data_IF_931581823097
#
_entry.id   IF_931581823097
#
_cell.length_a   1.000
_cell.length_b   1.000
_cell.length_c   1.000
_cell.angle_alpha   90.00
_cell.angle_beta   90.00
_cell.angle_gamma   90.00
#
_symmetry.space_group_name_H-M   'P 1'
#
loop_
_entity.id
_entity.type
_entity.pdbx_description
1 polymer ?
#
# COMPACT_ATOMS: atom_id res chain seq x y z
N UNK A 1 12.77 -18.54 -6.38
CA UNK A 1 11.57 -18.29 -5.55
C UNK A 1 10.78 -17.25 -6.34
N UNK A 2 9.21 -17.50 -6.90
CA UNK A 2 8.97 -17.06 -7.42
C UNK A 2 8.10 -15.22 -6.36
N UNK A 3 7.87 -14.37 -6.78
CA UNK A 3 7.00 -13.33 -6.12
C UNK A 3 5.75 -13.82 -5.07
N UNK A 4 5.09 -14.41 -6.21
CA UNK A 4 4.04 -15.21 -5.47
C UNK A 4 4.06 -16.17 -4.22
N UNK A 5 5.32 -16.96 -4.12
CA UNK A 5 5.10 -18.01 -3.40
C UNK A 5 6.29 -16.84 -2.07
N UNK A 6 7.05 -16.14 -2.52
CA UNK A 6 7.74 -15.16 -1.04
C UNK A 6 6.43 -14.79 -0.41
N UNK A 7 4.91 -13.90 -0.91
CA UNK A 7 4.01 -13.49 -0.52
C UNK A 7 3.47 -14.53 0.14
N UNK A 8 2.91 -15.89 -0.29
CA UNK A 8 2.40 -16.38 0.46
C UNK A 8 3.13 -17.45 1.91
N UNK A 9 4.25 -17.30 1.89
CA UNK A 9 5.08 -17.52 2.58
C UNK A 9 5.28 -16.85 4.02
N UNK A 10 5.32 -15.35 3.69
CA UNK A 10 5.05 -14.40 4.45
C UNK A 10 3.82 -14.76 4.99
N UNK A 11 2.63 -14.19 4.49
CA UNK A 11 0.94 -14.56 5.03
C UNK A 11 1.07 -16.00 5.95
N UNK A 12 2.05 -16.87 5.60
CA UNK A 12 1.79 -18.20 6.53
C UNK A 12 3.09 -17.87 7.92
N UNK A 13 3.84 -17.23 7.68
CA UNK A 13 4.73 -16.91 8.89
C UNK A 13 3.83 -16.12 9.89
N UNK A 14 3.14 -15.11 9.06
CA UNK A 14 2.22 -14.00 9.73
C UNK A 14 1.57 -14.64 10.82
N UNK A 15 0.63 -15.85 10.23
CA UNK A 15 -0.30 -16.73 10.76
C UNK A 15 0.44 -17.52 12.20
N UNK A 16 1.60 -17.95 11.61
CA UNK A 16 2.19 -18.16 12.70
C UNK A 16 2.76 -17.91 13.92
N UNK A 17 3.12 -16.73 13.46
CA UNK A 17 3.33 -15.26 14.57
C UNK A 17 4.95 -15.88 14.49
N UNK A 18 5.38 -15.71 13.27
CA UNK A 18 7.01 -16.30 13.27
C UNK A 18 7.68 -15.03 11.74
N UNK A 19 6.75 -14.25 11.35
CA UNK A 19 7.08 -13.24 10.83
C UNK A 19 7.95 -11.96 11.11
N UNK A 20 8.56 -11.55 10.52
CA UNK A 20 9.68 -10.60 11.87
C UNK A 20 8.66 -9.44 12.39
N UNK A 21 8.84 -8.95 13.03
CA UNK A 21 8.46 -8.33 13.89
C UNK A 21 7.99 -6.74 13.16
N UNK A 22 7.21 -5.91 13.08
CA UNK A 22 6.67 -4.69 12.50
C UNK A 22 7.92 -3.84 13.01
N UNK A 23 8.55 -2.54 12.36
CA UNK A 23 9.27 -1.50 12.46
C UNK A 23 8.63 -1.43 14.27
N UNK A 24 9.39 -0.96 15.42
CA UNK A 24 8.59 -0.44 16.54
C UNK A 24 8.01 0.82 16.80
N UNK A 25 8.36 1.84 15.42
CA UNK A 25 7.96 3.06 15.37
C UNK A 25 7.11 3.26 15.02
N UNK A 26 6.11 2.19 14.10
CA UNK A 26 4.66 1.55 14.07
C UNK A 26 3.66 1.33 15.20
N UNK A 27 4.25 0.94 16.08
CA UNK A 27 3.42 0.40 17.36
C UNK A 27 3.40 2.21 18.54
N UNK A 28 3.91 3.23 18.02
CA UNK A 28 3.69 4.32 18.48
C UNK A 28 2.67 4.88 18.10
N UNK A 29 2.43 4.48 17.00
CA UNK A 29 0.53 5.41 16.49
C UNK A 29 -0.18 4.40 17.01
N UNK A 30 -0.25 5.21 18.17
CA UNK A 30 -1.64 4.43 19.31
C UNK A 30 -2.87 5.40 18.32
N UNK A 31 -3.84 4.78 18.49
CA UNK A 31 -5.14 5.21 18.77
C UNK A 31 -5.73 5.76 19.87
N UNK A 32 -6.50 7.22 19.72
CA UNK A 32 -6.55 7.90 20.92
C UNK A 32 -7.81 7.02 21.24
N UNK A 33 -7.67 7.20 22.97
CA UNK A 33 -9.03 6.53 24.03
C UNK A 33 -9.62 7.87 23.97
N UNK A 34 -10.72 6.62 23.79
CA UNK A 34 -12.77 7.71 23.57
C UNK A 34 -13.20 7.64 22.43
N UNK A 35 -12.63 7.88 21.65
CA UNK A 35 -13.64 7.75 20.49
C UNK A 35 -13.77 6.40 19.64
N UNK A 36 -15.23 6.55 18.90
CA UNK A 36 -15.63 5.11 18.51
C UNK A 36 -14.27 4.76 17.10
N UNK A 37 -13.51 3.64 17.19
CA UNK A 37 -12.62 3.52 16.20
C UNK A 37 -13.39 3.03 14.86
N UNK A 38 -12.97 3.10 13.49
CA UNK A 38 -13.38 3.34 12.44
C UNK A 38 -12.94 1.86 12.13
N UNK A 39 -13.59 0.57 11.48
CA UNK A 39 -12.63 -0.24 10.85
C UNK A 39 -12.75 -0.32 9.46
N UNK A 40 -11.39 -0.31 8.49
CA UNK A 40 -11.51 -0.38 7.03
C UNK A 40 -10.21 -1.64 6.98
N UNK A 41 -10.73 -1.94 5.12
CA UNK A 41 -9.99 -3.03 4.74
C UNK A 41 -9.06 -2.27 3.79
N UNK A 42 -7.69 -2.94 3.66
CA UNK A 42 -7.15 -2.41 1.94
C UNK A 42 -6.63 -3.22 1.06
N UNK A 43 -6.72 -3.64 0.00
CA UNK A 43 -6.34 -4.13 -0.64
C UNK A 43 -5.04 -4.10 -1.83
N UNK A 44 -3.85 -5.02 -0.99
CA UNK A 44 -2.25 -4.95 -1.68
C UNK A 44 -2.75 -6.14 -2.48
N UNK A 45 -3.15 -5.64 -4.08
CA UNK A 45 -3.40 -6.65 -4.87
C UNK A 45 -1.50 -6.35 -5.75
N UNK A 46 -0.80 -7.67 -5.99
CA UNK A 46 -0.12 -8.06 -6.54
C UNK A 46 -0.05 -8.42 -7.93
N UNK A 47 0.36 -8.83 -9.10
CA UNK A 47 0.15 -8.98 -10.46
C UNK A 47 1.83 -9.36 -11.32
N UNK A 48 1.50 -9.73 -12.57
CA UNK A 48 2.30 -9.60 -13.70
C UNK A 48 2.15 -8.00 -14.20
N UNK A 49 3.19 -7.31 -14.56
CA UNK A 49 2.71 -6.07 -15.49
C UNK A 49 3.29 -6.66 -16.94
N UNK A 50 1.88 -6.73 -17.40
CA UNK A 50 2.10 -7.39 -19.35
C UNK A 50 2.27 -6.34 -19.87
N UNK A 51 2.65 -5.30 -20.02
CA UNK A 51 2.53 -4.24 -20.48
C UNK A 51 3.30 -3.27 -20.62
N UNK A 52 3.81 -2.67 -19.47
CA UNK A 52 4.98 -1.86 -19.21
C UNK A 52 6.31 -2.27 -18.24
N UNK A 53 7.00 -2.29 -18.64
CA UNK A 53 8.59 -2.94 -18.04
C UNK A 53 8.67 -2.14 -17.21
N UNK A 54 9.44 -2.16 -15.83
CA UNK A 54 9.79 -1.88 -14.83
C UNK A 54 11.16 -0.63 -15.61
N UNK A 55 10.92 0.75 -14.77
CA UNK A 55 11.89 1.35 -15.02
C UNK A 55 13.41 1.08 -14.91
N UNK A 56 13.69 0.86 -13.63
CA UNK A 56 14.71 0.34 -12.79
C UNK A 56 15.42 -0.88 -13.72
N UNK A 57 16.64 -0.75 -13.92
CA UNK A 57 17.48 -2.08 -14.52
C UNK A 57 18.40 -2.67 -13.65
N UNK A 58 18.30 -2.48 -12.66
CA UNK A 58 18.21 -2.65 -11.12
C UNK A 58 17.41 -3.85 -10.54
N UNK A 59 18.58 -5.86 -10.89
CA UNK A 59 17.69 -6.78 -10.50
C UNK A 59 17.61 -6.97 -8.97
N UNK A 60 16.50 -5.98 -9.04
CA UNK A 60 15.81 -6.32 -7.21
C UNK A 60 14.53 -7.30 -7.01
N UNK A 61 14.03 -7.05 -7.91
CA UNK A 61 12.97 -7.88 -8.03
C UNK A 61 12.42 -8.67 -9.86
N UNK A 62 11.44 -9.60 -9.50
CA UNK A 62 10.76 -9.35 -11.47
C UNK A 62 10.52 -8.96 -11.74
N UNK A 63 10.70 -8.17 -13.01
CA UNK A 63 10.66 -7.07 -13.86
C UNK A 63 8.94 -6.90 -14.26
N UNK A 64 8.39 -7.34 -14.45
CA UNK A 64 7.00 -7.52 -14.21
C UNK A 64 6.10 -8.18 -13.08
N UNK A 65 7.26 -7.90 -11.58
CA UNK A 65 5.82 -7.83 -10.69
C UNK A 65 5.63 -6.59 -10.54
N UNK A 66 4.33 -6.29 -10.03
CA UNK A 66 3.58 -4.86 -9.55
C UNK A 66 2.94 -5.00 -8.72
N UNK A 67 2.05 -3.74 -8.36
CA UNK A 67 1.51 -3.49 -7.42
C UNK A 67 0.41 -2.71 -7.95
N UNK A 68 -0.92 -3.02 -7.55
CA UNK A 68 -2.29 -2.20 -7.74
C UNK A 68 -2.29 -0.64 -7.23
N UNK A 69 -2.23 0.22 -7.21
CA UNK A 69 -2.38 1.54 -6.12
C UNK A 69 -3.69 2.55 -7.26
N UNK A 70 -4.32 3.93 -6.63
CA UNK A 70 -4.88 4.61 -6.79
C UNK A 70 -4.17 6.14 -6.48
N UNK A 71 -4.12 7.18 -6.99
CA UNK A 71 -3.97 8.39 -6.50
C UNK A 71 -5.20 9.19 -6.36
N UNK A 72 -5.74 9.22 -4.99
CA UNK A 72 -6.97 10.07 -4.16
C UNK A 72 -6.96 11.75 -5.54
N UNK A 73 -8.26 11.98 -5.65
CA UNK A 73 -8.36 13.28 -6.38
C UNK A 73 -8.14 14.54 -5.51
N UNK A 74 -7.39 15.20 -5.86
CA UNK A 74 -6.85 16.62 -5.36
C UNK A 74 -8.23 17.55 -5.15
N UNK A 75 -9.36 17.14 -4.98
CA UNK A 75 -10.28 18.08 -4.48
C UNK A 75 -10.87 17.44 -3.65
N UNK A 76 -10.44 16.99 -2.88
CA UNK A 76 -10.79 15.94 -1.93
C UNK A 76 -10.37 16.55 -0.70
N UNK A 77 -11.53 17.20 0.05
CA UNK A 77 -10.76 17.74 1.59
C UNK A 77 -10.05 16.72 2.46
N UNK A 78 -9.76 15.59 2.49
CA UNK A 78 -8.95 14.55 2.74
C UNK A 78 -8.30 13.94 2.22
N UNK A 79 -7.02 13.98 2.63
CA UNK A 79 -6.01 13.47 1.41
C UNK A 79 -5.82 13.41 0.37
N UNK A 80 -5.97 14.99 -0.03
CA UNK A 80 -5.77 14.91 -1.37
C UNK A 80 -4.83 14.94 -2.63
N UNK A 81 -4.70 14.20 -3.38
CA UNK A 81 -3.41 13.82 -4.46
C UNK A 81 -2.45 12.45 -3.61
N UNK A 82 -3.09 12.15 -2.38
CA UNK A 82 -2.53 11.12 -1.40
C UNK A 82 -2.73 9.82 -2.33
N UNK A 83 -1.41 8.98 -2.33
CA UNK A 83 -1.55 7.31 -3.09
C UNK A 83 -1.84 6.38 -2.37
N UNK A 84 -2.84 5.91 -2.22
CA UNK A 84 -3.29 4.45 -1.38
C UNK A 84 -3.36 3.64 -2.49
N UNK A 85 -3.75 2.30 -1.44
CA UNK A 85 -4.19 0.71 -2.06
C UNK A 85 -5.84 1.21 -1.94
N UNK A 86 -6.07 0.44 -3.07
CA UNK A 86 -7.62 0.36 -2.90
C UNK A 86 -8.43 0.08 -1.51
N UNK A 87 -9.29 1.16 -1.19
CA UNK A 87 -9.87 0.11 0.16
C UNK A 87 -10.63 1.06 0.47
N UNK A 88 -11.63 0.77 1.79
CA UNK A 88 -12.37 1.55 2.50
C UNK A 88 -13.08 0.83 3.67
N UNK A 89 -14.20 1.45 4.29
CA UNK A 89 -14.81 0.72 5.26
C UNK A 89 -15.56 -0.36 5.50
N UNK A 90 -15.78 -1.12 6.65
CA UNK A 90 -16.36 -2.55 6.47
C UNK A 90 -17.58 -2.12 7.04
N UNK A 91 -18.65 -2.34 5.75
CA UNK A 91 -19.57 -2.47 5.82
C UNK A 91 -20.47 -3.28 7.19
N UNK A 92 -21.75 -3.31 7.59
CA UNK A 92 -22.10 -4.13 8.54
C UNK A 92 -22.73 -5.45 8.02
N UNK A 93 -21.98 -6.67 8.91
CA UNK A 93 -21.85 -7.92 8.26
C UNK A 93 -20.73 -8.09 6.97
N UNK A 94 -19.62 -7.40 6.73
CA UNK A 94 -18.99 -7.80 5.70
C UNK A 94 -17.72 -8.15 6.50
N UNK A 95 -17.32 -9.11 6.34
CA UNK A 95 -15.53 -9.41 6.57
C UNK A 95 -14.54 -8.83 5.62
N UNK A 96 -13.54 -8.50 6.87
CA UNK A 96 -12.04 -8.00 5.99
C UNK A 96 -12.12 -7.96 4.33
N UNK A 97 -12.28 -9.01 4.14
CA UNK A 97 -12.23 -9.69 2.40
C UNK A 97 -12.89 -9.07 1.27
N UNK A 98 -14.21 -9.36 1.80
CA UNK A 98 -15.13 -8.23 1.34
C UNK A 98 -15.20 -7.15 1.47
N UNK A 99 -14.77 -6.68 2.22
CA UNK A 99 -14.94 -5.06 2.18
C UNK A 99 -13.57 -4.61 1.22
N UNK A 100 -12.45 -4.99 1.44
CA UNK A 100 -11.45 -5.02 0.16
C UNK A 100 -11.98 -5.18 -1.24
N UNK A 101 -12.26 -6.26 -1.10
CA UNK A 101 -12.26 -6.66 -3.15
C UNK A 101 -13.67 -5.71 -3.51
N UNK A 102 -14.42 -5.41 -2.65
CA UNK A 102 -15.66 -4.63 -2.95
C UNK A 102 -15.17 -3.38 -3.34
N UNK A 103 -14.73 -2.94 -2.34
CA UNK A 103 -13.95 -1.32 -2.65
C UNK A 103 -12.66 -0.95 -3.49
N UNK A 104 -11.63 -2.23 -3.97
CA UNK A 104 -11.12 -2.36 -5.15
C UNK A 104 -12.01 -2.72 -6.18
N UNK A 105 -13.25 -3.22 -6.68
CA UNK A 105 -14.14 -3.09 -7.66
C UNK A 105 -14.63 -1.34 -7.14
N UNK A 106 -14.89 -1.06 -7.03
CA UNK A 106 -15.81 0.34 -6.84
C UNK A 106 -14.72 1.46 -6.86
N UNK A 107 -13.31 1.67 -6.75
CA UNK A 107 -12.69 2.00 -7.04
C UNK A 107 -11.66 1.79 -7.97
N UNK A 108 -11.61 1.08 -8.61
CA UNK A 108 -10.84 0.38 -9.90
C UNK A 108 -11.02 -0.20 -11.28
N UNK A 109 -12.78 -0.57 -10.56
CA UNK A 109 -13.42 -1.33 -11.89
C UNK A 109 -12.59 -2.77 -12.11
N UNK A 110 -11.40 -2.59 -11.20
CA UNK A 110 -11.22 -4.28 -11.62
C UNK A 110 -12.56 -5.85 -11.00
N UNK A 111 -11.79 -6.96 -12.13
CA UNK A 111 -12.57 -7.72 -11.69
C UNK A 111 -12.45 -8.77 -10.18
N UNK A 112 -13.43 -8.98 -9.45
CA UNK A 112 -12.78 -9.33 -7.80
C UNK A 112 -11.99 -11.28 -8.44
N UNK A 113 -13.03 -11.87 -9.32
CA UNK A 113 -13.10 -13.16 -10.14
C UNK A 113 -11.90 -13.49 -10.16
N UNK A 114 -10.87 -12.45 -10.40
CA UNK A 114 -9.57 -12.44 -10.97
C UNK A 114 -8.55 -12.55 -9.84
N UNK A 115 -8.76 -12.06 -9.08
CA UNK A 115 -8.15 -11.57 -7.66
C UNK A 115 -8.42 -13.10 -6.24
N UNK A 116 -7.03 -13.82 -6.65
CA UNK A 116 -6.32 -14.79 -5.49
C UNK A 116 -6.54 -14.10 -4.25
N UNK A 117 -6.70 -14.20 -2.66
CA UNK A 117 -6.30 -13.68 -1.88
C UNK A 117 -5.55 -14.41 -1.12
N UNK A 118 -4.41 -14.49 -0.99
CA UNK A 118 -3.00 -14.70 -0.21
C UNK A 118 -3.29 -15.32 1.42
N UNK A 119 -3.90 -13.90 1.58
CA UNK A 119 -4.37 -14.22 3.28
C UNK A 119 -4.38 -12.28 3.97
N UNK A 120 -5.28 -12.27 5.10
CA UNK A 120 -5.28 -11.12 6.26
C UNK A 120 -3.77 -10.75 6.85
N UNK A 121 -3.24 -9.62 6.87
CA UNK A 121 -2.43 -9.36 7.74
C UNK A 121 -2.82 -8.42 8.70
N UNK A 122 -2.12 -8.15 10.33
CA UNK A 122 -2.50 -7.74 10.99
C UNK A 122 -2.99 -6.38 11.14
N UNK A 123 -4.33 -5.90 11.87
CA UNK A 123 -4.37 -4.68 11.87
C UNK A 123 -3.21 -3.78 12.11
N UNK A 124 -3.14 -2.57 11.30
CA UNK A 124 -2.63 -1.36 11.62
C UNK A 124 -3.23 -0.54 12.29
N UNK A 125 -3.61 0.36 13.33
CA UNK A 125 -3.31 1.92 13.81
C UNK A 125 -2.90 2.98 12.99
N UNK A 126 -3.96 3.91 12.50
CA UNK A 126 -3.84 5.01 12.02
C UNK A 126 -4.42 6.61 12.65
N UNK A 127 -3.57 6.66 13.54
CA UNK A 127 -3.59 7.45 14.26
C UNK A 127 -4.19 9.10 14.17
N UNK A 128 -4.32 9.08 12.65
CA UNK A 128 -5.09 10.11 12.03
C UNK A 128 -6.30 9.70 11.38
N UNK A 129 -7.49 10.12 12.11
CA UNK A 129 -9.02 10.09 11.79
C UNK A 129 -9.53 8.32 12.44
N UNK A 130 -9.02 7.93 13.21
CA UNK A 130 -9.31 6.47 14.39
C UNK A 130 -9.64 5.15 13.98
N UNK A 131 -8.69 4.97 12.66
CA UNK A 131 -8.68 4.05 12.15
C UNK A 131 -8.09 2.55 12.18
N UNK A 132 -9.13 1.54 12.27
CA UNK A 132 -7.73 0.27 12.35
C UNK A 132 -7.81 -0.63 11.04
N UNK A 133 -7.17 -0.08 10.51
CA UNK A 133 -6.71 -0.74 8.59
C UNK A 133 -6.19 -2.37 8.78
N UNK A 134 -7.06 -3.08 8.37
CA UNK A 134 -6.42 -4.54 7.61
C UNK A 134 -6.14 -4.73 6.61
N UNK A 135 -5.11 -4.91 6.04
CA UNK A 135 -4.57 -4.88 4.88
C UNK A 135 -5.03 -6.62 4.17
N UNK A 136 -5.48 -6.77 2.98
CA UNK A 136 -5.72 -8.02 2.57
C UNK A 136 -4.78 -8.30 1.39
N UNK A 137 -3.91 -9.49 1.57
CA UNK A 137 -2.96 -9.38 0.58
C UNK A 137 -3.59 -10.41 -0.85
N UNK A 138 -3.58 -9.64 -2.29
CA UNK A 138 -3.79 -10.66 -3.02
C UNK A 138 -2.82 -10.96 -4.30
N UNK A 139 -3.00 -11.82 -5.06
CA UNK A 139 -2.57 -11.84 -6.67
C UNK A 139 -3.35 -11.97 -7.41
N UNK A 140 -3.04 -11.12 -8.57
CA UNK A 140 -3.91 -11.48 -9.45
C UNK A 140 -3.62 -12.84 -10.67
N UNK A 141 -4.97 -13.33 -10.67
CA UNK A 141 -4.24 -14.74 -10.98
C UNK A 141 -4.65 -15.06 -12.60
N UNK A 142 -5.93 -14.02 -12.50
CA UNK A 142 -6.14 -13.51 -14.09
C UNK A 142 -6.80 -11.99 -14.31
N UNK A 143 -6.03 -11.23 -15.07
CA UNK A 143 -5.96 -9.83 -15.40
C UNK A 143 -7.23 -9.13 -15.55
N UNK A 144 -7.89 -7.73 -14.92
CA UNK A 144 -8.70 -7.36 -15.88
C UNK A 144 -8.21 -6.15 -16.01
N UNK A 145 -9.11 -5.00 -17.24
CA UNK A 145 -8.62 -3.71 -17.13
C UNK A 145 -9.10 -2.92 -15.89
N UNK A 146 -8.24 -1.71 -15.44
CA UNK A 146 -8.31 -1.10 -14.21
C UNK A 146 -8.68 0.11 -15.28
N UNK A 147 -9.42 1.26 -14.28
CA UNK A 147 -10.02 2.61 -14.71
C UNK A 147 -10.28 3.48 -13.46
N UNK A 148 -10.26 4.72 -13.45
CA UNK A 148 -10.77 4.89 -12.67
C UNK A 148 -12.20 5.14 -12.51
N UNK A 149 -12.60 4.94 -11.55
CA UNK A 149 -14.47 4.83 -11.36
C UNK A 149 -15.45 5.65 -11.32
N UNK A 150 -14.90 6.54 -10.09
CA UNK A 150 -14.91 8.04 -9.84
C UNK A 150 -13.95 9.14 -10.00
N UNK A 151 -14.09 9.98 -10.89
CA UNK A 151 -13.20 11.35 -10.79
C UNK A 151 -13.33 11.70 -9.86
N UNK A 152 -14.82 11.97 -9.24
CA UNK A 152 -14.47 13.05 -7.91
C UNK A 152 -13.65 12.35 -6.56
N UNK A 153 -13.41 11.16 -6.74
CA UNK A 153 -12.70 10.26 -5.70
C UNK A 153 -11.19 9.70 -5.83
N UNK A 154 -10.96 9.90 -7.05
CA UNK A 154 -9.50 9.30 -7.48
C UNK A 154 -9.32 9.98 -8.80
N UNK A 155 -7.81 10.50 -8.63
CA UNK A 155 -7.74 11.14 -10.05
C UNK A 155 -7.01 9.96 -11.04
N UNK A 156 -5.94 9.16 -10.28
CA UNK A 156 -5.71 7.68 -11.39
C UNK A 156 -5.97 6.32 -10.82
N UNK A 157 -5.69 5.57 -11.28
CA UNK A 157 -5.72 4.22 -10.89
C UNK A 157 -4.38 3.62 -12.11
N UNK A 158 -3.45 3.03 -11.21
CA UNK A 158 -1.93 2.61 -11.99
C UNK A 158 -1.42 1.46 -11.17
N UNK A 159 -0.57 0.82 -11.83
CA UNK A 159 0.10 -0.53 -11.03
C UNK A 159 1.27 0.03 -11.80
N UNK A 160 2.54 -0.31 -10.50
CA UNK A 160 3.52 -0.05 -9.96
C UNK A 160 4.62 -1.06 -10.00
N UNK A 161 5.28 -0.94 -11.43
CA UNK A 161 6.59 -2.08 -10.98
C UNK A 161 7.03 -1.96 -9.80
N UNK A 162 6.97 -3.39 -9.27
CA UNK A 162 7.97 -3.66 -7.55
C UNK A 162 9.33 -3.61 -7.57
N UNK A 163 9.68 -3.70 -8.37
CA UNK A 163 11.13 -3.25 -8.78
C UNK A 163 11.37 -1.61 -9.05
N UNK A 164 10.56 -0.89 -9.30
CA UNK A 164 10.90 0.89 -9.15
C UNK A 164 10.35 1.22 -7.93
N UNK A 165 9.61 0.33 -7.01
CA UNK A 165 9.73 0.71 -6.41
C UNK A 165 10.95 0.34 -5.00
N UNK A 166 11.68 -0.62 -4.79
CA UNK A 166 12.92 -0.93 -4.81
C UNK A 166 14.33 -0.50 -4.93
N UNK A 167 14.00 0.10 -5.87
CA UNK A 167 15.46 0.99 -6.69
C UNK A 167 15.76 2.09 -5.58
N UNK A 168 16.38 1.83 -4.87
CA UNK A 168 17.79 2.99 -3.89
C UNK A 168 16.95 4.76 -4.45
N UNK A 169 17.88 4.58 -5.41
CA UNK A 169 17.31 6.14 -6.15
C UNK A 169 15.80 6.87 -6.28
N UNK A 170 14.84 5.98 -6.24
CA UNK A 170 13.33 5.98 -6.19
C UNK A 170 13.00 6.10 -4.33
N UNK A 171 14.05 6.01 -3.37
CA UNK A 171 13.45 5.84 -1.80
C UNK A 171 13.96 7.13 -1.51
N UNK A 172 12.80 7.84 -0.65
CA UNK A 172 13.50 8.73 0.24
C UNK A 172 12.97 8.98 1.51
N UNK A 173 12.80 9.75 2.16
CA UNK A 173 12.05 9.72 3.51
C UNK A 173 11.20 10.83 3.18
N UNK A 174 10.28 10.87 2.86
CA UNK A 174 8.66 12.06 3.13
C UNK A 174 8.87 12.86 4.93
N UNK A 175 8.85 14.05 4.37
CA UNK A 175 8.73 15.06 5.31
C UNK A 175 7.40 15.96 5.42
N UNK A 176 6.42 15.73 6.49
CA UNK A 176 5.86 16.78 6.75
C UNK A 176 5.60 17.34 7.97
N UNK A 177 5.61 19.22 7.99
CA UNK A 177 5.99 19.42 8.91
C UNK A 177 4.06 20.00 9.27
N UNK A 178 3.25 20.07 10.36
CA UNK A 178 2.01 20.01 10.80
C UNK A 178 2.28 20.50 12.66
N UNK A 179 1.70 21.77 12.89
CA UNK A 179 1.56 22.18 13.99
C UNK A 179 2.70 22.13 14.80
N UNK A 180 3.81 22.72 14.16
CA UNK A 180 5.48 22.42 14.86
C UNK A 180 5.97 21.83 15.04
N UNK A 181 5.06 20.24 14.79
CA UNK A 181 6.01 19.04 14.68
C UNK A 181 6.03 18.05 13.37
N UNK A 182 7.48 17.98 12.98
CA UNK A 182 7.98 17.37 11.81
C UNK A 182 8.12 15.85 11.84
N UNK A 183 7.02 15.27 11.39
CA UNK A 183 7.34 13.74 10.57
C UNK A 183 8.22 13.49 10.01
N UNK A 184 8.83 12.37 9.91
CA UNK A 184 9.57 11.94 8.66
C UNK A 184 9.06 10.10 8.77
N UNK A 185 8.63 9.82 7.09
CA UNK A 185 8.38 8.32 7.15
C UNK A 185 9.34 7.65 5.82
N UNK A 186 9.49 6.40 5.25
CA UNK A 186 9.79 5.88 4.22
C UNK A 186 8.78 6.39 2.83
N UNK A 187 9.37 7.14 2.18
CA UNK A 187 8.35 6.85 0.77
C UNK A 187 8.95 6.60 -0.80
N UNK A 188 7.93 6.61 -1.46
CA UNK A 188 8.47 6.29 -2.99
C UNK A 188 8.32 7.45 -3.90
N UNK A 189 9.42 7.69 -4.70
CA UNK A 189 9.30 8.38 -5.76
C UNK A 189 8.87 8.00 -7.31
N UNK A 190 7.56 7.32 -7.76
CA UNK A 190 7.62 6.48 -9.18
C UNK A 190 6.66 7.28 -10.08
N UNK A 191 6.66 7.28 -11.16
CA UNK A 191 5.67 7.42 -12.25
C UNK A 191 5.20 8.71 -11.74
N UNK A 192 5.87 10.03 -11.57
CA UNK A 192 5.55 11.33 -11.37
C UNK A 192 4.64 11.19 -9.87
N UNK A 193 4.31 10.27 -9.22
CA UNK A 193 3.90 10.42 -7.68
C UNK A 193 4.48 10.32 -6.52
N UNK A 194 4.25 10.41 -5.33
CA UNK A 194 5.08 10.18 -3.98
C UNK A 194 4.11 9.47 -3.71
N UNK A 195 4.40 8.44 -2.97
CA UNK A 195 4.10 7.51 -2.39
C UNK A 195 4.45 7.18 -1.16
N UNK A 196 3.83 7.85 -0.01
CA UNK A 196 4.26 8.31 0.80
C UNK A 196 2.86 8.03 1.98
N UNK A 197 3.26 8.35 3.61
CA UNK A 197 2.15 8.27 4.55
C UNK A 197 2.05 6.78 4.60
N UNK A 198 0.18 6.10 4.95
CA UNK A 198 0.24 4.92 5.32
C UNK A 198 0.37 3.93 4.57
N UNK A 199 0.42 4.15 3.09
CA UNK A 199 0.55 3.14 1.65
C UNK A 199 2.34 3.17 1.58
N UNK A 200 3.22 4.30 1.88
CA UNK A 200 4.27 3.79 1.91
C UNK A 200 5.19 3.10 3.16
N UNK A 201 4.53 3.51 3.88
CA UNK A 201 4.78 2.60 5.46
C UNK A 201 4.27 1.29 5.28
N UNK A 202 3.43 0.90 4.51
CA UNK A 202 3.22 -0.49 4.72
C UNK A 202 4.00 -1.73 3.63
N UNK A 203 4.35 -0.39 2.45
CA UNK A 203 4.91 -0.88 1.07
C UNK A 203 6.04 -1.41 1.63
N UNK A 204 6.99 -0.02 2.88
CA UNK A 204 8.77 -0.49 3.21
C UNK A 204 8.41 -1.75 3.58
N UNK A 205 7.43 -1.51 5.21
CA UNK A 205 7.52 -2.84 5.91
C UNK A 205 7.30 -4.04 5.34
N UNK A 206 6.32 -4.22 3.81
CA UNK A 206 6.32 -5.53 3.43
C UNK A 206 7.43 -6.01 2.52
N UNK A 207 8.11 -5.23 1.89
CA UNK A 207 9.60 -5.19 1.65
C UNK A 207 10.72 -5.52 1.97
N UNK A 208 10.40 -5.07 3.56
CA UNK A 208 11.93 -5.44 4.88
C UNK A 208 11.65 -6.74 4.76
N UNK A 209 9.73 -7.42 5.41
CA UNK A 209 9.98 -8.47 5.92
C UNK A 209 9.89 -9.31 4.80
N UNK A 210 9.50 -9.05 3.49
CA UNK A 210 9.85 -10.61 2.36
C UNK A 210 11.21 -10.45 2.01
N UNK A 211 12.48 -9.86 2.70
CA UNK A 211 13.63 -9.36 2.60
C UNK A 211 13.89 -9.25 0.93
N UNK A 212 12.97 -8.63 0.31
CA UNK A 212 12.95 -7.68 -0.70
C UNK A 212 13.84 -6.57 -0.55
N UNK A 213 14.28 -5.58 0.14
CA UNK A 213 14.74 -4.51 0.65
C UNK A 213 15.85 -4.49 0.55
N UNK A 214 16.48 -3.29 -0.52
CA UNK A 214 18.21 -3.09 -0.45
C UNK A 214 18.14 -1.85 0.14
N UNK A 215 19.53 -1.54 0.72
CA UNK A 215 19.93 -0.43 1.33
C UNK A 215 19.90 0.67 0.67
N UNK A 216 19.49 2.12 1.15
CA UNK A 216 19.07 2.95 0.46
C UNK A 216 19.06 4.39 0.76
N UNK A 217 19.60 5.15 0.71
CA UNK A 217 19.77 6.51 1.48
C UNK A 217 18.50 7.33 2.03
N UNK A 218 18.49 7.07 3.46
CA UNK A 218 17.63 7.87 3.96
C UNK A 218 17.92 9.58 4.41
N UNK A 219 19.18 10.16 3.95
CA UNK A 219 19.07 11.54 4.11
C UNK A 219 18.35 12.05 3.04
N UNK A 220 17.82 11.70 2.03
CA UNK A 220 17.06 12.25 0.84
C UNK A 220 16.09 12.36 1.38
N UNK A 221 15.22 13.65 1.70
CA UNK A 221 14.22 14.18 1.93
C UNK A 221 13.16 14.66 0.75
N UNK A 222 11.88 14.33 1.18
CA UNK A 222 11.34 14.56 0.16
C UNK A 222 9.71 15.77 0.56
N UNK A 223 9.83 16.60 0.55
CA UNK A 223 8.84 17.56 1.48
C UNK A 223 7.33 17.36 0.81
N UNK A 224 6.49 16.88 1.75
CA UNK A 224 5.39 16.94 1.63
C UNK A 224 4.32 18.15 2.09
N UNK A 225 4.15 19.17 0.60
CA UNK A 225 3.38 20.03 1.20
C UNK A 225 1.29 19.47 1.36
N UNK A 226 0.70 20.13 2.63
CA UNK A 226 -0.05 19.26 3.05
C UNK A 226 -1.43 20.39 3.76
#
# INVERSE_FOLDING_TARGET
>A
MTARQDLIDLVAAVQAGTAPSPDPRWRELAVEPGERVRRAAVLMLFGSLDDVPATSVKLLAPADLDVLLLQRAQTLDDHPGQVAFPGGGIDPGETVIEAALREAEEETGLDPQGVEVLGVMPELALPRGNFLVTPVLGWWASQSPVRVVDYGESSQVFRVPVRDLLDPDNRVMATVSRAGQTFQSPAFTVNGVVVWGFTGMILNQLFDQLGWSVPWDRTRLHGIDG
#
